data_IF_234191266002
#
_entry.id   IF_234191266002
#
_cell.length_a   1.000
_cell.length_b   1.000
_cell.length_c   1.000
_cell.angle_alpha   90.00
_cell.angle_beta   90.00
_cell.angle_gamma   90.00
#
_symmetry.space_group_name_H-M   'P 1'
#
loop_
_entity.id
_entity.type
_entity.pdbx_description
1 polymer ?
#
# COMPACT_ATOMS: atom_id res chain seq x y z
N UNK A 1 12.90 -6.30 -1.39
CA UNK A 1 13.68 -5.32 -0.64
C UNK A 1 12.24 -5.06 0.32
N UNK A 2 12.53 -4.51 1.43
CA UNK A 2 11.71 -3.96 2.15
C UNK A 2 12.10 -2.72 2.70
N UNK A 3 10.86 -1.94 2.15
CA UNK A 3 11.51 -0.19 3.26
C UNK A 3 12.31 -0.40 4.11
N UNK A 4 13.18 0.26 4.53
CA UNK A 4 13.97 0.82 5.67
C UNK A 4 13.26 2.48 6.36
N UNK A 5 13.71 3.06 5.68
CA UNK A 5 13.56 4.87 6.05
C UNK A 5 11.67 4.71 5.79
N UNK A 6 11.46 5.89 6.58
CA UNK A 6 9.92 6.52 6.82
C UNK A 6 10.39 7.22 5.38
N UNK A 7 10.90 7.73 4.49
CA UNK A 7 11.22 8.20 3.44
C UNK A 7 10.87 7.15 2.54
N UNK A 8 11.01 6.27 2.10
CA UNK A 8 11.09 4.94 1.24
C UNK A 8 9.84 4.36 1.77
N UNK A 9 9.54 4.11 3.06
CA UNK A 9 7.91 3.85 3.24
C UNK A 9 6.69 4.28 2.57
N UNK A 10 6.88 5.71 2.44
CA UNK A 10 5.85 6.48 2.24
C UNK A 10 5.66 6.43 1.02
N UNK A 11 6.79 6.54 0.27
CA UNK A 11 7.06 6.26 -1.39
C UNK A 11 6.07 4.96 -1.92
N UNK A 12 6.75 4.08 -1.19
CA UNK A 12 6.56 2.26 -1.61
C UNK A 12 5.09 2.29 -1.14
N UNK A 13 4.10 3.34 -0.27
CA UNK A 13 2.99 3.18 0.38
C UNK A 13 1.84 3.81 -0.75
N UNK A 14 2.54 5.37 -1.34
CA UNK A 14 1.96 6.08 -2.22
C UNK A 14 1.65 5.23 -3.51
N UNK A 15 2.53 3.95 -4.23
CA UNK A 15 2.72 3.58 -5.27
C UNK A 15 1.68 2.47 -5.62
N UNK A 16 1.22 1.54 -4.06
CA UNK A 16 -0.02 0.96 -4.00
C UNK A 16 -1.21 1.25 -4.43
N UNK A 17 -1.39 2.69 -4.93
CA UNK A 17 -2.68 3.61 -4.52
C UNK A 17 -2.61 3.33 -6.22
N UNK A 18 -1.71 3.07 -7.28
CA UNK A 18 -1.92 3.54 -8.83
C UNK A 18 -1.07 1.84 -9.46
N UNK A 19 -2.28 1.92 -10.63
CA UNK A 19 -1.45 0.19 -11.10
C UNK A 19 -0.84 1.12 -12.30
N UNK A 20 0.25 0.16 -12.63
CA UNK A 20 1.01 0.56 -14.42
C UNK A 20 -0.10 0.20 -14.82
N UNK A 21 -1.25 -0.54 -15.10
CA UNK A 21 -2.13 -1.01 -16.28
C UNK A 21 -3.64 -0.22 -16.41
N UNK A 22 -3.89 0.33 -15.45
CA UNK A 22 -5.11 1.39 -15.13
C UNK A 22 -4.50 2.66 -14.78
N UNK A 23 -4.00 3.24 -15.92
CA UNK A 23 -3.25 4.56 -15.46
C UNK A 23 -4.06 5.66 -15.31
N UNK A 24 -3.97 6.52 -14.25
CA UNK A 24 -5.32 7.71 -13.60
C UNK A 24 -6.27 6.74 -13.39
N UNK A 25 -6.58 6.00 -12.54
CA UNK A 25 -7.71 5.60 -11.53
C UNK A 25 -6.49 4.82 -10.13
N UNK A 26 -7.16 6.16 -9.26
CA UNK A 26 -6.83 5.68 -7.94
C UNK A 26 -7.15 4.87 -6.86
N UNK A 27 -6.62 3.87 -6.72
CA UNK A 27 -6.62 2.95 -5.68
C UNK A 27 -7.64 3.21 -4.07
N UNK A 28 -8.97 2.29 -3.61
CA UNK A 28 -9.44 3.05 -2.04
C UNK A 28 -7.97 1.92 -1.72
N UNK A 29 -8.16 2.15 -0.24
CA UNK A 29 -7.35 1.24 0.75
C UNK A 29 -7.78 0.26 0.76
N UNK A 30 -9.00 -0.22 0.66
CA UNK A 30 -10.11 -1.17 1.07
C UNK A 30 -9.73 -2.00 0.04
N UNK A 31 -9.66 -1.38 -1.70
CA UNK A 31 -9.19 -2.65 -2.82
C UNK A 31 -8.00 -2.48 -2.78
N UNK A 32 -7.20 -1.86 -1.87
CA UNK A 32 -5.42 -1.93 -1.81
C UNK A 32 -5.48 -3.39 -1.04
N UNK A 33 -5.65 -3.35 0.46
CA UNK A 33 -5.74 -3.97 1.17
C UNK A 33 -6.26 -6.05 0.62
N UNK A 34 -7.26 -5.63 0.31
CA UNK A 34 -8.22 -6.70 -0.73
C UNK A 34 -7.24 -7.54 -1.34
N UNK A 35 -6.39 -6.83 -2.32
CA UNK A 35 -5.98 -7.46 -3.54
C UNK A 35 -4.20 -7.62 -2.72
N UNK A 36 -3.44 -6.92 -1.82
CA UNK A 36 -2.41 -7.76 -0.59
C UNK A 36 -2.73 -8.78 -0.09
N UNK A 37 -4.10 -8.82 0.59
CA UNK A 37 -4.75 -10.39 1.09
C UNK A 37 -3.87 -11.64 0.72
N UNK A 38 -4.57 -11.56 -1.40
CA UNK A 38 -4.26 -12.82 -1.95
C UNK A 38 -2.48 -13.16 -2.40
N UNK A 39 -1.74 -11.91 -1.67
CA UNK A 39 -0.44 -12.08 -1.70
C UNK A 39 -0.02 -12.52 -0.32
N UNK A 40 -0.61 -12.14 0.87
CA UNK A 40 -0.26 -13.00 2.43
C UNK A 40 -0.85 -11.82 3.15
N UNK A 41 -1.02 -12.45 4.30
CA UNK A 41 -2.03 -11.68 5.61
C UNK A 41 -0.77 -10.57 6.37
N UNK A 42 0.48 -10.98 6.24
CA UNK A 42 1.50 -9.83 6.45
C UNK A 42 1.57 -8.89 6.06
N UNK A 43 1.17 -8.92 4.64
CA UNK A 43 1.85 -7.67 3.64
C UNK A 43 0.31 -6.83 3.77
N UNK A 44 -0.86 -7.33 4.24
CA UNK A 44 -1.78 -6.87 4.23
C UNK A 44 -2.26 -5.84 5.05
N UNK A 45 -1.18 -6.47 6.60
CA UNK A 45 -0.90 -5.99 7.90
C UNK A 45 -0.26 -4.75 7.69
N UNK A 46 0.96 -4.86 7.24
CA UNK A 46 1.84 -3.58 6.92
C UNK A 46 1.48 -2.41 5.91
N UNK A 47 0.49 -3.15 5.28
CA UNK A 47 -0.60 -1.71 4.59
C UNK A 47 -1.21 -1.60 5.86
N UNK A 48 -2.15 -2.00 6.04
CA UNK A 48 -3.06 -1.22 7.37
C UNK A 48 -2.13 -0.66 8.43
N UNK A 49 -1.02 -1.36 8.62
CA UNK A 49 -0.46 -0.12 9.55
C UNK A 49 0.12 1.23 9.09
N UNK A 50 0.78 1.28 7.96
CA UNK A 50 0.54 2.15 7.08
C UNK A 50 -0.26 2.97 6.95
N UNK A 51 -1.53 2.90 6.78
CA UNK A 51 -2.86 3.61 6.46
C UNK A 51 -3.03 4.46 8.31
N UNK A 52 -2.26 3.64 9.26
CA UNK A 52 -2.61 4.16 10.61
C UNK A 52 -1.73 5.67 10.48
N UNK A 53 -0.19 5.13 10.28
CA UNK A 53 0.56 5.97 10.34
C UNK A 53 0.46 7.37 9.14
N UNK A 54 0.61 7.21 7.64
CA UNK A 54 -0.32 8.07 7.19
C UNK A 54 -1.13 8.74 6.87
N UNK A 55 -2.78 8.00 6.86
CA UNK A 55 -3.90 8.11 6.74
C UNK A 55 -4.70 8.81 8.02
N UNK A 56 -3.91 9.15 9.19
CA UNK A 56 -4.26 8.62 11.12
C UNK A 56 -3.88 10.52 11.15
#
# INVERSE_FOLDING_TARGET
MMPLSLEEQLICFADKFYSKTKLGQEKTPDQIKKSLLRHGEETAARFAAWCKLFLG
#
